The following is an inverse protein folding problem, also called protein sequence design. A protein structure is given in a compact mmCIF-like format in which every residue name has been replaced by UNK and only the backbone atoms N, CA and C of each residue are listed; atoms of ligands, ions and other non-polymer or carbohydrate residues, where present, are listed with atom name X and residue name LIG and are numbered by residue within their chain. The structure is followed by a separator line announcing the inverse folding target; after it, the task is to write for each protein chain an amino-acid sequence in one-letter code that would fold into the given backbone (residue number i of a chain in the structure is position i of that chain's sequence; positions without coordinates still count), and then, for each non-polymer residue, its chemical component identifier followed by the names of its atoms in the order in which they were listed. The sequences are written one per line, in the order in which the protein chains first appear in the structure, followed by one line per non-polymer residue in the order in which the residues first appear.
data_IF_562067906666
#
_entry.id   IF_562067906666
#
_cell.length_a   1.000
_cell.length_b   1.000
_cell.length_c   1.000
_cell.angle_alpha   90.00
_cell.angle_beta   90.00
_cell.angle_gamma   90.00
#
_symmetry.space_group_name_H-M   'P 1'
#
loop_
_entity.id
_entity.type
_entity.pdbx_description
1 polymer ?
#
# COMPACT_ATOMS: atom_id res chain seq x y z
N UNK A 1 -4.65 39.96 47.85
CA UNK A 1 -3.92 38.71 47.97
C UNK A 1 -2.44 38.47 47.27
N UNK A 2 -1.71 38.10 48.05
CA UNK A 2 -0.68 38.22 47.85
C UNK A 2 0.35 37.87 46.93
N UNK A 3 1.76 38.76 46.73
CA UNK A 3 2.54 39.09 46.08
C UNK A 3 3.47 37.51 45.98
N UNK A 4 3.76 36.75 45.27
CA UNK A 4 5.16 36.03 44.98
C UNK A 4 6.09 36.47 43.92
N UNK A 5 7.49 36.22 44.58
CA UNK A 5 8.51 37.35 44.49
C UNK A 5 9.11 36.31 43.48
N UNK A 6 9.77 37.76 42.30
CA UNK A 6 11.11 37.27 41.54
C UNK A 6 12.25 36.69 42.02
N UNK A 7 12.93 35.49 41.91
CA UNK A 7 14.11 35.28 42.75
C UNK A 7 14.81 35.47 41.74
N UNK A 8 16.00 35.86 40.79
CA UNK A 8 16.99 35.71 40.70
C UNK A 8 18.19 34.54 41.45
N UNK A 9 18.82 33.86 40.94
CA UNK A 9 19.94 33.07 41.22
C UNK A 9 21.38 32.99 40.80
N UNK A 10 22.51 33.82 41.38
CA UNK A 10 24.02 33.88 40.73
C UNK A 10 24.02 32.37 40.06
N UNK A 11 24.40 32.74 38.53
CA UNK A 11 25.40 31.47 38.10
C UNK A 11 27.34 32.46 38.43
N UNK A 12 27.62 31.50 39.34
CA UNK A 12 29.28 32.30 39.84
C UNK A 12 29.99 31.49 38.87
N UNK A 13 30.10 31.92 37.43
CA UNK A 13 31.41 31.67 36.69
C UNK A 13 31.84 33.04 35.97
N UNK A 14 33.04 33.49 36.91
CA UNK A 14 33.76 34.07 36.22
C UNK A 14 33.62 34.44 34.61
N UNK A 15 34.19 36.13 34.55
CA UNK A 15 34.65 36.81 33.37
C UNK A 15 33.81 36.50 31.62
N UNK A 16 32.93 37.76 31.37
CA UNK A 16 33.23 38.33 30.94
C UNK A 16 31.80 39.63 31.00
N UNK A 17 32.48 41.29 31.00
CA UNK A 17 31.86 42.01 30.57
C UNK A 17 32.03 42.55 29.57
N UNK A 18 30.61 42.81 28.51
CA UNK A 18 30.94 43.63 27.33
C UNK A 18 29.12 44.48 26.59
N UNK A 19 29.51 45.48 26.77
CA UNK A 19 28.56 46.40 25.40
C UNK A 19 27.55 45.87 24.96
N UNK A 20 26.54 46.65 25.27
CA UNK A 20 25.73 47.19 24.43
C UNK A 20 25.60 47.62 22.79
N UNK A 21 24.91 46.84 21.96
CA UNK A 21 24.80 47.77 20.51
C UNK A 21 23.20 48.03 20.25
N UNK A 22 22.56 49.06 20.96
CA UNK A 22 20.87 48.67 20.30
C UNK A 22 20.55 49.00 19.14
N UNK A 23 20.64 48.30 18.30
CA UNK A 23 20.05 48.42 16.95
C UNK A 23 18.44 48.41 16.87
N UNK A 24 18.21 49.34 16.79
CA UNK A 24 16.26 49.82 16.55
C UNK A 24 16.12 49.12 15.08
N UNK A 25 16.03 47.65 15.35
CA UNK A 25 14.88 47.01 14.34
C UNK A 25 13.62 47.55 14.12
N UNK A 26 13.53 48.56 12.89
CA UNK A 26 12.55 48.94 11.92
C UNK A 26 11.72 47.43 11.74
N UNK A 27 10.59 47.34 12.70
CA UNK A 27 9.52 46.07 12.02
C UNK A 27 8.72 46.67 10.61
N UNK A 28 9.39 46.09 9.56
CA UNK A 28 8.88 46.65 8.60
C UNK A 28 8.06 44.90 8.65
N UNK A 29 6.35 45.39 8.47
CA UNK A 29 5.36 44.32 8.48
C UNK A 29 5.83 44.20 6.40
N UNK A 30 6.10 43.08 6.97
CA UNK A 30 6.13 42.16 4.95
C UNK A 30 5.99 40.63 5.07
N UNK A 31 5.05 40.43 4.83
CA UNK A 31 4.43 38.85 4.65
C UNK A 31 4.54 37.65 5.49
N UNK A 32 3.28 37.34 6.58
CA UNK A 32 3.28 36.18 7.28
C UNK A 32 3.56 34.88 5.81
N UNK A 33 4.60 34.32 5.78
CA UNK A 33 5.18 33.35 4.33
C UNK A 33 4.60 32.01 5.77
N UNK A 34 3.47 31.38 5.72
CA UNK A 34 3.49 29.92 6.23
C UNK A 34 3.55 29.04 5.38
N UNK A 35 4.88 28.83 6.28
CA UNK A 35 5.54 27.50 5.61
C UNK A 35 4.61 26.22 5.83
N UNK A 36 4.00 26.36 4.85
CA UNK A 36 3.24 24.91 4.71
C UNK A 36 3.89 23.61 4.81
N UNK A 37 4.36 22.89 5.84
CA UNK A 37 5.10 21.53 5.82
C UNK A 37 4.17 20.41 5.19
N UNK A 38 3.81 20.29 3.85
CA UNK A 38 3.43 19.54 3.16
C UNK A 38 3.85 17.93 3.78
N UNK A 39 3.15 17.50 4.54
CA UNK A 39 3.72 15.64 4.36
C UNK A 39 3.21 15.06 3.25
N UNK A 40 4.06 14.89 2.54
CA UNK A 40 3.69 14.04 2.24
C UNK A 40 4.34 12.44 2.31
N UNK A 41 3.16 12.09 2.43
CA UNK A 41 3.07 10.85 2.64
C UNK A 41 3.67 9.69 1.78
N UNK A 42 4.45 9.16 1.95
CA UNK A 42 5.45 8.31 1.17
C UNK A 42 4.62 7.07 1.20
N UNK A 43 3.91 6.75 0.11
CA UNK A 43 2.98 5.29 -0.24
C UNK A 43 3.96 4.09 -0.55
N UNK A 44 4.09 3.72 0.50
CA UNK A 44 5.07 2.35 -0.03
C UNK A 44 4.70 1.41 -0.95
N UNK A 45 5.54 1.96 -1.97
CA UNK A 45 5.65 1.09 -3.36
C UNK A 45 5.49 -0.35 -2.90
N UNK A 46 3.89 -1.23 -3.45
CA UNK A 46 4.69 -2.57 -3.32
C UNK A 46 4.92 -3.15 -4.20
N UNK A 47 6.26 -3.84 -4.27
CA UNK A 47 7.18 -4.58 -5.24
C UNK A 47 6.44 -6.00 -4.85
N UNK A 48 6.22 -6.42 -5.93
CA UNK A 48 5.74 -8.41 -6.06
C UNK A 48 7.00 -8.59 -7.16
N UNK A 49 7.51 -9.42 -6.96
CA UNK A 49 8.37 -9.85 -7.89
C UNK A 49 8.54 -11.52 -7.80
N UNK A 50 7.84 -12.48 -9.04
CA UNK A 50 8.44 -13.85 -9.51
C UNK A 50 9.55 -14.17 -9.71
N UNK A 51 9.85 -15.17 -9.71
CA UNK A 51 11.15 -15.61 -10.36
C UNK A 51 11.40 -15.59 -11.84
N UNK A 52 12.73 -15.99 -12.29
CA UNK A 52 12.87 -15.97 -13.72
C UNK A 52 12.27 -16.76 -14.43
N UNK A 53 11.97 -18.02 -14.22
CA UNK A 53 10.95 -19.30 -15.32
C UNK A 53 9.62 -18.67 -14.64
N UNK A 54 9.28 -17.98 -13.95
CA UNK A 54 7.90 -17.51 -13.76
C UNK A 54 7.67 -16.33 -14.44
N UNK A 55 8.53 -15.67 -14.84
CA UNK A 55 8.75 -14.64 -15.46
C UNK A 55 8.84 -15.04 -17.11
N UNK A 56 9.88 -15.97 -17.67
CA UNK A 56 9.29 -16.39 -19.10
C UNK A 56 8.10 -16.81 -18.99
N UNK A 57 7.64 -17.90 -18.72
CA UNK A 57 6.56 -18.32 -18.77
C UNK A 57 4.89 -17.22 -18.77
N UNK A 58 4.94 -16.55 -18.07
CA UNK A 58 3.93 -15.07 -18.46
C UNK A 58 4.06 -14.45 -19.59
N UNK A 59 5.27 -14.23 -19.77
CA UNK A 59 5.97 -13.63 -20.98
C UNK A 59 5.33 -14.84 -22.55
N UNK A 60 4.94 -15.59 -22.12
CA UNK A 60 4.41 -16.87 -23.53
C UNK A 60 2.75 -16.77 -23.59
N UNK A 61 2.32 -16.04 -22.34
CA UNK A 61 0.98 -15.66 -22.62
C UNK A 61 0.13 -14.09 -23.34
N UNK A 62 -1.04 -14.61 -24.14
CA UNK A 62 -1.24 -13.26 -24.14
C UNK A 62 -1.72 -12.09 -23.37
N UNK A 63 -1.46 -11.15 -23.36
CA UNK A 63 -1.44 -9.95 -22.84
C UNK A 63 -2.20 -9.87 -21.79
N UNK A 64 -3.48 -9.88 -22.15
CA UNK A 64 -4.72 -9.66 -21.17
C UNK A 64 -5.13 -10.69 -20.44
N UNK A 65 -4.67 -11.72 -20.59
CA UNK A 65 -4.53 -13.21 -19.75
C UNK A 65 -3.60 -13.33 -18.49
N UNK A 66 -2.06 -12.59 -19.52
CA UNK A 66 -0.73 -12.41 -18.59
C UNK A 66 -1.04 -11.71 -17.30
N UNK A 67 -2.13 -10.68 -17.68
CA UNK A 67 -2.28 -9.54 -16.68
C UNK A 67 -3.09 -9.78 -15.53
N UNK A 68 -3.66 -11.10 -15.75
CA UNK A 68 -5.04 -11.68 -15.07
C UNK A 68 -4.22 -12.45 -13.82
N UNK A 69 -3.21 -13.50 -14.64
CA UNK A 69 -2.08 -14.60 -13.88
C UNK A 69 -1.40 -13.68 -13.26
N UNK A 70 -0.82 -12.30 -13.35
CA UNK A 70 0.44 -11.22 -12.54
C UNK A 70 -0.62 -10.99 -11.48
N UNK A 71 -1.66 -10.45 -11.77
CA UNK A 71 -2.26 -10.22 -10.44
C UNK A 71 -3.09 -11.30 -9.41
N UNK A 72 -3.22 -12.74 -10.11
CA UNK A 72 -3.19 -13.80 -9.72
C UNK A 72 -2.04 -14.23 -8.45
N UNK A 73 -1.01 -13.97 -8.65
CA UNK A 73 0.46 -14.06 -8.10
C UNK A 73 0.40 -12.98 -7.08
N UNK A 74 0.53 -12.03 -7.60
CA UNK A 74 0.74 -11.07 -6.40
C UNK A 74 -0.36 -10.86 -5.66
N UNK A 75 -1.75 -11.11 -5.54
CA UNK A 75 -2.78 -11.32 -4.61
C UNK A 75 -2.64 -12.66 -3.63
N UNK A 76 -2.01 -13.49 -4.03
CA UNK A 76 -1.27 -14.72 -3.74
C UNK A 76 -0.48 -14.51 -2.46
N UNK A 77 0.61 -13.93 -2.77
CA UNK A 77 1.65 -13.28 -2.07
C UNK A 77 1.52 -12.14 -1.37
N UNK A 78 0.59 -11.51 -1.31
CA UNK A 78 0.26 -10.00 -0.56
C UNK A 78 -0.46 -10.89 0.42
N UNK A 79 -1.55 -12.01 0.08
CA UNK A 79 -2.46 -12.83 1.10
C UNK A 79 -0.94 -13.35 2.11
N UNK A 80 -0.35 -14.04 1.85
CA UNK A 80 0.22 -15.02 2.19
C UNK A 80 1.46 -14.05 3.21
N UNK A 81 1.36 -12.61 2.46
CA UNK A 81 2.40 -11.85 3.47
C UNK A 81 1.59 -11.57 4.80
N UNK A 82 0.09 -10.84 4.59
CA UNK A 82 -0.61 -10.53 5.36
C UNK A 82 -1.81 -11.12 6.27
N UNK A 83 -1.32 -12.50 5.67
CA UNK A 83 -2.51 -13.56 6.37
C UNK A 83 -1.65 -14.74 7.04
N UNK A 84 -0.74 -14.65 7.51
CA UNK A 84 0.00 -16.02 7.80
C UNK A 84 -0.40 -17.45 7.98
N UNK A 85 -1.77 -17.22 8.41
CA UNK A 85 -2.24 -18.68 8.28
C UNK A 85 -3.29 -18.88 7.16
N UNK A 86 -3.41 -18.28 6.10
CA UNK A 86 -4.05 -18.51 4.80
C UNK A 86 -2.47 -18.65 3.95
N UNK A 87 -2.63 -19.93 3.39
CA UNK A 87 -0.96 -20.02 2.53
C UNK A 87 -1.86 -20.29 1.16
N UNK A 88 -2.23 -19.84 0.33
CA UNK A 88 -2.88 -19.67 -0.82
C UNK A 88 -1.81 -20.45 -1.69
N UNK A 89 -2.90 -21.50 -2.54
CA UNK A 89 -2.19 -22.30 -3.67
C UNK A 89 -2.76 -22.02 -5.07
N UNK A 90 -3.72 -21.57 -4.97
CA UNK A 90 -4.24 -21.23 -6.24
C UNK A 90 -5.01 -19.90 -6.16
N UNK A 91 -5.12 -19.25 -7.02
CA UNK A 91 -6.34 -17.93 -7.41
C UNK A 91 -6.71 -18.00 -8.78
N UNK A 92 -7.99 -17.36 -8.77
CA UNK A 92 -8.22 -16.95 -9.86
C UNK A 92 -9.33 -15.61 -9.94
N UNK A 93 -9.34 -14.52 -10.82
CA UNK A 93 -9.69 -13.42 -10.15
C UNK A 93 -10.74 -13.13 -11.07
N UNK A 94 -11.27 -14.08 -12.01
CA UNK A 94 -11.98 -13.77 -13.12
C UNK A 94 -13.47 -15.01 -12.88
N UNK A 95 -12.86 -15.69 -11.63
CA UNK A 95 -14.02 -17.32 -11.51
C UNK A 95 -15.25 -17.18 -11.51
N UNK A 96 -15.80 -15.93 -10.43
CA UNK A 96 -17.12 -15.67 -10.50
C UNK A 96 -17.56 -15.07 -11.38
N UNK A 97 -17.21 -13.70 -12.11
CA UNK A 97 -17.68 -13.01 -13.16
C UNK A 97 -15.92 -12.79 -13.59
N UNK A 98 -16.13 -12.09 -14.94
CA UNK A 98 -14.97 -11.39 -15.15
C UNK A 98 -14.76 -9.92 -14.93
N UNK A 99 -13.41 -9.37 -14.52
CA UNK A 99 -13.19 -8.32 -13.77
C UNK A 99 -13.34 -7.30 -14.22
N UNK A 100 -13.79 -6.38 -13.83
CA UNK A 100 -13.18 -4.75 -15.03
C UNK A 100 -11.96 -4.69 -15.16
N UNK A 101 -11.64 -3.70 -16.61
CA UNK A 101 -10.32 -3.28 -17.12
C UNK A 101 -10.44 -1.89 -17.19
N UNK A 102 -9.66 -1.09 -16.62
CA UNK A 102 -9.72 0.27 -16.87
C UNK A 102 -7.65 0.68 -17.06
N UNK A 103 -7.55 0.17 -18.39
CA UNK A 103 -6.23 0.71 -18.61
C UNK A 103 -5.20 -0.25 -17.91
N UNK A 104 -4.52 -0.07 -17.19
CA UNK A 104 -3.33 -1.01 -16.31
C UNK A 104 -3.51 -1.27 -14.96
N UNK A 105 -5.36 -1.34 -14.87
CA UNK A 105 -5.98 -1.87 -13.64
C UNK A 105 -6.88 -2.56 -13.75
N UNK A 106 -7.06 -3.81 -13.28
CA UNK A 106 -7.90 -5.18 -12.82
C UNK A 106 -8.87 -4.73 -11.30
N UNK A 107 -10.63 -4.77 -11.56
CA UNK A 107 -10.82 -5.14 -10.49
C UNK A 107 -12.24 -5.79 -10.55
N UNK A 108 -12.66 -6.42 -9.63
CA UNK A 108 -13.63 -7.04 -9.85
C UNK A 108 -14.17 -7.53 -7.99
N UNK A 109 -15.31 -8.57 -7.93
CA UNK A 109 -15.79 -9.05 -6.85
C UNK A 109 -16.00 -10.54 -6.63
N UNK A 110 -15.78 -10.92 -8.03
CA UNK A 110 -15.94 -12.26 -8.46
C UNK A 110 -15.17 -13.34 -8.22
N UNK A 111 -13.72 -12.44 -8.05
CA UNK A 111 -12.48 -13.48 -8.03
C UNK A 111 -12.94 -14.63 -6.84
N UNK A 112 -11.47 -15.59 -6.82
CA UNK A 112 -11.78 -16.73 -5.98
C UNK A 112 -10.36 -17.17 -5.85
N UNK A 113 -10.18 -17.44 -4.41
CA UNK A 113 -8.79 -17.84 -3.39
C UNK A 113 -9.08 -18.92 -2.87
N UNK A 114 -8.11 -20.29 -2.89
CA UNK A 114 -8.04 -21.37 -2.51
C UNK A 114 -6.60 -21.71 -1.70
N UNK A 115 -6.46 -21.93 -0.35
CA UNK A 115 -5.76 -22.18 0.65
C UNK A 115 -6.33 -23.05 1.81
N UNK A 116 -5.38 -23.91 1.68
CA UNK A 116 -6.03 -25.39 2.51
C UNK A 116 -7.37 -26.57 2.09
N UNK A 117 -7.20 -26.41 0.85
CA UNK A 117 -8.35 -27.01 0.39
C UNK A 117 -9.50 -26.40 0.00
N UNK A 118 -9.98 -25.32 0.13
CA UNK A 118 -11.45 -24.10 0.63
C UNK A 118 -11.24 -23.07 -0.38
N UNK A 119 -11.83 -23.35 -1.46
CA UNK A 119 -12.02 -21.68 -1.86
C UNK A 119 -12.71 -21.00 -1.05
N UNK A 120 -12.54 -19.66 -1.25
CA UNK A 120 -12.82 -18.34 -1.05
C UNK A 120 -13.11 -17.49 -1.83
N UNK A 121 -14.37 -16.34 -1.74
CA UNK A 121 -14.99 -15.45 -2.18
C UNK A 121 -13.48 -14.02 -2.11
N UNK A 122 -12.87 -13.62 -3.37
CA UNK A 122 -12.48 -12.26 -2.97
C UNK A 122 -12.57 -11.29 -3.64
N UNK A 123 -12.95 -10.27 -3.20
CA UNK A 123 -12.79 -8.97 -4.01
C UNK A 123 -11.89 -8.16 -4.16
N UNK A 124 -11.25 -7.52 -5.65
CA UNK A 124 -10.14 -6.58 -5.40
C UNK A 124 -9.72 -5.83 -6.13
N UNK A 125 -9.00 -4.83 -5.98
CA UNK A 125 -8.13 -3.74 -6.99
C UNK A 125 -6.81 -4.12 -7.20
N UNK A 126 -5.95 -4.44 -8.52
CA UNK A 126 -4.82 -4.93 -8.78
C UNK A 126 -4.15 -3.81 -10.04
N UNK A 127 -3.31 -3.08 -9.78
CA UNK A 127 -2.99 -1.57 -10.87
C UNK A 127 -1.56 -2.34 -10.97
N UNK A 128 -0.71 -2.36 -12.27
CA UNK A 128 0.58 -2.70 -12.80
C UNK A 128 1.01 -1.72 -13.25
N UNK A 129 2.06 -1.94 -13.76
CA UNK A 129 3.08 -1.16 -15.30
C UNK A 129 2.49 -1.15 -16.53
N UNK A 130 2.45 -0.34 -17.38
CA UNK A 130 2.31 -0.62 -18.62
C UNK A 130 2.56 -1.60 -19.24
N UNK A 131 3.32 -2.35 -18.92
CA UNK A 131 4.02 -3.37 -19.74
C UNK A 131 3.01 -4.56 -19.08
N UNK A 132 2.74 -4.39 -18.09
CA UNK A 132 1.43 -5.10 -17.22
C UNK A 132 2.45 -6.84 -16.13
N UNK A 133 3.72 -6.18 -16.39
CA UNK A 133 4.20 -7.66 -15.48
C UNK A 133 4.89 -7.36 -14.17
N UNK A 134 4.87 -5.65 -13.75
CA UNK A 134 4.89 -5.33 -11.97
C UNK A 134 3.76 -5.28 -12.03
N UNK A 135 2.71 -5.74 -10.32
CA UNK A 135 1.66 -4.79 -9.62
C UNK A 135 2.71 -3.66 -8.85
N UNK A 136 1.46 -2.79 -9.04
CA UNK A 136 2.25 -1.46 -8.17
C UNK A 136 1.32 -1.30 -7.14
N UNK A 137 0.39 -1.43 -7.22
CA UNK A 137 -1.32 -0.89 -6.15
C UNK A 137 -1.79 -2.57 -6.22
N UNK A 138 -2.10 -3.18 -4.53
CA UNK A 138 -2.96 -4.24 -4.66
C UNK A 138 -4.14 -3.91 -3.81
N UNK A 139 -5.14 -4.25 -3.66
CA UNK A 139 -6.28 -4.08 -2.41
C UNK A 139 -7.11 -5.41 -2.76
N UNK A 140 -7.51 -6.04 -1.58
CA UNK A 140 -8.01 -7.18 -1.58
C UNK A 140 -9.20 -7.33 0.20
N UNK A 141 -10.28 -7.95 -0.52
CA UNK A 141 -11.10 -8.43 0.28
C UNK A 141 -11.22 -9.49 0.86
N UNK A 142 -11.40 -10.56 1.73
CA UNK A 142 -11.57 -11.53 1.46
C UNK A 142 -13.13 -12.03 2.21
N UNK A 143 -13.78 -12.85 1.45
CA UNK A 143 -14.91 -13.40 1.20
C UNK A 143 -15.45 -14.35 2.20
N UNK A 144 -16.88 -14.83 2.13
CA UNK A 144 -17.27 -16.14 2.55
C UNK A 144 -16.32 -17.45 1.62
N UNK A 145 -16.26 -18.72 2.39
CA UNK A 145 -16.59 -20.00 1.15
C UNK A 145 -17.23 -20.18 0.49
N UNK A 146 -16.60 -20.57 -1.14
CA UNK A 146 -17.68 -21.33 -1.91
C UNK A 146 -17.90 -22.32 -1.67
N UNK A 147 -19.12 -22.75 -1.67
CA UNK A 147 -19.83 -24.17 -1.53
C UNK A 147 -19.71 -25.10 -2.20
N UNK A 148 -18.76 -26.34 -2.03
CA UNK A 148 -18.43 -27.20 -3.31
C UNK A 148 -19.29 -27.53 -4.26
N UNK A 149 -20.18 -28.21 -3.88
CA UNK A 149 -21.20 -28.14 -4.96
C UNK A 149 -21.30 -26.56 -6.08
N UNK A 150 -20.73 -26.04 -6.36
CA UNK A 150 -21.01 -24.98 -6.70
C UNK A 150 -19.40 -24.90 -7.41
N UNK A 151 -18.65 -25.45 -6.97
CA UNK A 151 -16.98 -24.88 -7.75
C UNK A 151 -16.89 -25.65 -9.20
N UNK A 152 -17.72 -26.75 -9.82
CA UNK A 152 -17.06 -27.35 -11.08
C UNK A 152 -17.65 -26.03 -12.31
N UNK A 153 -19.06 -25.44 -11.40
CA UNK A 153 -19.72 -24.60 -12.17
C UNK A 153 -18.94 -23.21 -12.17
N UNK A 154 -18.03 -23.09 -11.74
CA UNK A 154 -16.59 -21.75 -11.61
C UNK A 154 -15.62 -22.17 -12.12
N UNK A 155 -15.06 -23.21 -12.45
CA UNK A 155 -14.31 -24.33 -12.94
C UNK A 155 -13.14 -23.98 -11.74
N UNK A 156 -13.64 -24.12 -10.56
CA UNK A 156 -12.87 -24.44 -9.07
C UNK A 156 -12.60 -25.86 -8.81
N UNK A 157 -12.05 -26.47 -8.35
CA UNK A 157 -11.69 -28.02 -8.26
C UNK A 157 -10.40 -28.33 -6.74
N UNK A 158 -10.67 -29.39 -6.39
CA UNK A 158 -10.19 -29.75 -5.47
C UNK A 158 -8.55 -30.09 -5.12
#
# INVERSE_FOLDING_TARGET
MSIERFGCYPDGSSDRYECSNRMRTRVSLAAAGALAYSLVASVPAYAFSYDRRTEAALRKLEPETRFNQVCDLAAMEKIRKNEPELKPDRMAIDALAEPERKGDTLSGTGAAVRAGGVWRRLAFTCSATPDRMTVTALRYTLGAPIPEQDWERYGLWR
#
